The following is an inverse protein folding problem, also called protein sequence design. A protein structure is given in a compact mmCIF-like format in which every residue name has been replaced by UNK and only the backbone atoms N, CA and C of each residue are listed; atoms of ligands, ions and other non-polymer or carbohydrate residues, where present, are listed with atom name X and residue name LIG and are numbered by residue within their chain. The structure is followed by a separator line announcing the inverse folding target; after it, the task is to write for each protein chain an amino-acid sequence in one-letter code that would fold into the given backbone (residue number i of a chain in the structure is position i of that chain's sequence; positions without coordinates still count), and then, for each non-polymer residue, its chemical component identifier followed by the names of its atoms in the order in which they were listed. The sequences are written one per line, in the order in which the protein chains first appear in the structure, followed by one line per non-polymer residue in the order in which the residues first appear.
data_IF_969142547295
#
_entry.id   IF_969142547295
#
_cell.length_a   1.000
_cell.length_b   1.000
_cell.length_c   1.000
_cell.angle_alpha   90.00
_cell.angle_beta   90.00
_cell.angle_gamma   90.00
#
_symmetry.space_group_name_H-M   'P 1'
#
loop_
_entity.id
_entity.type
_entity.pdbx_description
1 polymer ?
#
# COMPACT_ATOMS: atom_id res chain seq x y z
N UNK A 1 -29.58 5.62 -4.74
CA UNK A 1 -28.71 4.73 -4.87
C UNK A 1 -27.25 5.04 -4.11
N UNK A 2 -26.60 5.38 -3.35
CA UNK A 2 -25.65 6.43 -2.98
C UNK A 2 -24.11 5.26 -4.05
N UNK A 3 -24.21 6.11 -5.17
CA UNK A 3 -22.64 5.48 -5.95
C UNK A 3 -21.89 6.11 -4.46
N UNK A 4 -20.96 5.18 -3.46
CA UNK A 4 -20.28 5.50 -2.81
C UNK A 4 -18.72 5.79 -3.37
N UNK A 5 -18.47 7.04 -3.60
CA UNK A 5 -17.34 7.31 -4.46
C UNK A 5 -16.15 6.76 -3.50
N UNK A 6 -15.40 5.60 -3.98
CA UNK A 6 -14.27 5.17 -3.34
C UNK A 6 -13.09 5.92 -3.32
N UNK A 7 -12.85 6.61 -2.23
CA UNK A 7 -11.79 7.67 -2.67
C UNK A 7 -10.50 7.27 -2.39
N UNK A 8 -10.31 6.73 -3.59
CA UNK A 8 -8.34 6.50 -4.21
C UNK A 8 -7.79 7.71 -3.50
N UNK A 9 -6.69 7.52 -3.24
CA UNK A 9 -5.66 8.67 -3.07
C UNK A 9 -4.31 8.10 -3.27
N UNK A 10 -3.00 8.86 -4.34
CA UNK A 10 -1.73 8.58 -4.49
C UNK A 10 -0.54 9.11 -3.55
N UNK A 11 0.15 8.02 -3.00
CA UNK A 11 1.12 8.45 -2.63
C UNK A 11 2.42 8.08 -2.92
N UNK A 12 3.46 8.71 -2.77
CA UNK A 12 5.13 8.57 -3.36
C UNK A 12 5.90 8.48 -2.58
N UNK A 13 6.17 7.12 -1.87
CA UNK A 13 7.47 6.81 -1.17
C UNK A 13 8.70 6.54 -1.69
N UNK A 14 9.87 7.50 -1.62
CA UNK A 14 11.07 7.50 -2.44
C UNK A 14 12.03 7.34 -1.17
N UNK A 15 12.78 6.32 -1.18
CA UNK A 15 14.12 5.61 -0.25
C UNK A 15 15.01 6.81 -0.95
N UNK A 16 15.45 7.90 -0.65
CA UNK A 16 16.48 8.78 -1.30
C UNK A 16 17.74 8.76 -0.34
N UNK A 17 17.99 8.54 0.51
CA UNK A 17 18.90 8.44 2.23
C UNK A 17 18.74 7.22 2.47
N UNK A 18 20.19 6.71 3.12
CA UNK A 18 20.54 5.52 3.58
C UNK A 18 20.00 4.92 5.12
N UNK A 19 18.94 6.13 5.42
CA UNK A 19 18.05 5.91 6.84
C UNK A 19 16.49 5.65 6.42
N UNK A 20 16.40 6.41 4.79
CA UNK A 20 14.86 5.88 4.77
C UNK A 20 14.96 4.26 4.41
N UNK A 21 13.42 4.07 4.82
CA UNK A 21 12.84 3.09 5.03
C UNK A 21 11.53 2.99 4.73
N UNK A 22 10.73 2.08 3.89
CA UNK A 22 9.10 1.92 3.50
C UNK A 22 8.21 2.37 4.69
N UNK A 23 8.59 1.20 5.50
CA UNK A 23 8.02 1.20 7.07
C UNK A 23 6.82 1.13 7.31
N UNK A 24 6.11 -0.37 6.33
CA UNK A 24 5.20 -0.66 6.40
C UNK A 24 4.90 -2.18 6.01
N UNK A 25 4.23 -2.91 7.39
CA UNK A 25 3.78 -4.21 7.00
C UNK A 25 3.12 -4.39 6.05
N UNK A 26 2.31 -5.35 4.79
CA UNK A 26 1.32 -5.91 3.90
C UNK A 26 0.35 -7.08 4.88
N UNK A 27 -1.01 -7.55 4.09
CA UNK A 27 -1.33 -8.42 4.60
C UNK A 27 -2.39 -8.58 3.46
N UNK A 28 -3.15 -9.99 3.56
CA UNK A 28 -3.74 -10.09 2.54
C UNK A 28 -3.02 -11.12 0.91
N UNK A 29 -4.02 -11.24 -0.08
CA UNK A 29 -3.53 -11.73 -1.58
C UNK A 29 -4.49 -12.78 -1.82
N UNK A 30 -4.51 -12.73 -2.79
CA UNK A 30 -5.65 -12.93 -4.09
C UNK A 30 -5.15 -14.83 -3.59
N UNK A 31 -4.59 -15.41 -3.07
CA UNK A 31 -4.65 -16.55 -2.73
C UNK A 31 -5.68 -16.87 -2.18
N UNK A 32 -5.95 -16.03 -0.80
CA UNK A 32 -7.08 -15.67 -0.41
C UNK A 32 -7.83 -15.40 -0.55
N UNK A 33 -8.19 -15.09 -1.66
CA UNK A 33 -9.58 -14.17 -2.04
C UNK A 33 -10.15 -12.58 -1.89
N UNK A 34 -8.19 -12.43 -1.13
CA UNK A 34 -8.23 -10.76 -0.41
C UNK A 34 -7.69 -10.15 -1.26
N UNK A 35 -7.79 -8.63 -0.93
CA UNK A 35 -6.55 -7.75 -1.71
C UNK A 35 -5.44 -8.08 -1.02
N UNK A 36 -4.62 -6.44 -1.48
CA UNK A 36 -3.24 -5.95 -0.51
C UNK A 36 -3.57 -5.26 0.47
N UNK A 37 -3.57 -5.04 1.86
CA UNK A 37 -3.91 -4.22 2.78
C UNK A 37 -2.57 -3.86 3.55
N UNK A 38 -2.34 -2.72 4.02
CA UNK A 38 -1.32 -2.15 4.63
C UNK A 38 -1.94 -3.01 6.62
N UNK A 39 -0.94 -3.78 7.16
CA UNK A 39 -1.47 -4.27 8.56
C UNK A 39 -0.82 -3.34 9.56
N UNK A 40 0.45 -2.66 9.39
CA UNK A 40 1.63 -2.06 10.12
C UNK A 40 2.16 -1.06 9.63
N UNK A 41 2.14 0.16 10.55
CA UNK A 41 3.27 1.38 10.05
C UNK A 41 4.24 0.96 10.76
N UNK A 42 5.58 1.67 10.55
CA UNK A 42 6.71 0.92 11.14
C UNK A 42 7.13 3.02 11.70
N UNK A 43 7.25 3.46 12.54
CA UNK A 43 6.78 4.54 13.22
C UNK A 43 8.48 5.33 13.00
N UNK A 44 8.12 6.55 12.04
CA UNK A 44 9.41 7.07 10.99
C UNK A 44 9.71 6.29 10.15
N UNK A 45 8.77 5.58 9.65
CA UNK A 45 9.01 5.31 8.42
C UNK A 45 8.34 6.26 7.27
N UNK A 46 8.81 5.82 5.99
CA UNK A 46 8.28 6.30 4.78
C UNK A 46 6.62 6.79 5.32
N UNK A 47 6.07 5.31 4.99
CA UNK A 47 4.88 5.38 4.62
C UNK A 47 3.77 6.31 6.22
N UNK A 48 4.49 6.29 7.03
CA UNK A 48 3.75 6.51 8.31
C UNK A 48 4.01 8.09 7.82
N UNK A 49 5.43 8.75 7.27
CA UNK A 49 5.78 10.61 7.39
C UNK A 49 4.55 10.70 5.78
N UNK A 50 3.94 10.08 5.05
CA UNK A 50 3.45 10.49 3.73
C UNK A 50 2.15 9.48 4.17
N UNK A 51 1.62 9.74 5.41
CA UNK A 51 -0.17 9.60 5.77
C UNK A 51 -0.76 8.39 5.30
N UNK A 52 0.42 7.14 4.85
CA UNK A 52 -0.55 6.00 4.78
C UNK A 52 -0.79 5.36 6.07
N UNK A 53 -2.24 4.74 5.90
CA UNK A 53 -3.04 4.56 7.71
C UNK A 53 -2.97 2.43 7.28
N UNK A 54 -3.07 2.36 8.54
CA UNK A 54 -3.48 1.04 8.32
C UNK A 54 -4.87 0.73 8.01
N UNK A 55 -4.84 -0.43 7.27
CA UNK A 55 -6.38 -0.42 6.64
C UNK A 55 -6.54 -0.47 5.14
N UNK A 56 -5.53 0.69 4.69
CA UNK A 56 -5.83 1.35 3.61
C UNK A 56 -5.51 0.11 2.47
N UNK A 57 -6.18 -0.37 1.37
CA UNK A 57 -6.26 -1.17 0.35
C UNK A 57 -4.55 -0.68 -0.27
N UNK A 58 -4.16 -1.24 -0.78
CA UNK A 58 -3.15 -1.17 -2.03
C UNK A 58 -3.69 -1.73 -3.11
N UNK A 59 -4.26 -0.77 -4.22
CA UNK A 59 -5.20 -1.19 -5.69
C UNK A 59 -4.43 -1.01 -6.69
N UNK A 60 -2.79 -0.40 -6.79
CA UNK A 60 -2.52 -0.29 -7.99
C UNK A 60 -0.73 -0.09 -6.97
N UNK A 61 0.45 -0.31 -7.77
CA UNK A 61 2.22 0.53 -7.48
C UNK A 61 2.55 0.52 -8.86
N UNK A 62 3.08 1.55 -8.66
CA UNK A 62 4.05 2.34 -10.32
C UNK A 62 3.03 1.59 -11.31
N UNK A 63 1.78 1.98 -10.88
CA UNK A 63 0.93 1.83 -12.49
C UNK A 63 0.75 0.46 -12.63
N UNK A 64 1.35 -0.66 -12.10
CA UNK A 64 0.80 -1.70 -12.18
C UNK A 64 -0.28 -1.93 -11.17
N UNK A 65 -1.63 -2.84 -11.56
CA UNK A 65 -2.75 -3.33 -10.74
C UNK A 65 -2.27 -3.94 -9.68
N UNK A 66 -2.35 -4.00 -8.23
CA UNK A 66 -2.72 -4.76 -6.67
C UNK A 66 -3.83 -5.63 -6.89
N UNK A 67 -4.84 -5.67 -7.33
CA UNK A 67 -6.22 -5.96 -7.36
C UNK A 67 -6.03 -7.78 -7.20
N UNK A 68 -5.27 -8.41 -7.96
CA UNK A 68 -5.48 -9.57 -7.58
C UNK A 68 -3.64 -10.13 -7.57
N UNK A 69 -3.09 -9.69 -6.82
CA UNK A 69 -2.16 -10.12 -6.64
C UNK A 69 -1.74 -10.91 -5.51
N UNK A 70 -1.05 -11.91 -5.71
CA UNK A 70 -0.78 -12.99 -4.72
C UNK A 70 0.50 -12.04 -3.47
N UNK A 71 0.08 -12.55 -2.14
CA UNK A 71 1.09 -11.99 -0.89
C UNK A 71 2.69 -11.69 -1.26
N UNK A 72 2.94 -13.11 -1.65
CA UNK A 72 4.47 -12.86 -2.05
C UNK A 72 4.89 -12.19 -3.26
N UNK A 73 4.24 -12.34 -4.14
CA UNK A 73 4.64 -11.53 -5.66
C UNK A 73 4.45 -9.56 -5.10
N UNK A 74 3.58 -9.54 -4.20
CA UNK A 74 2.95 -8.67 -4.02
C UNK A 74 4.33 -7.87 -2.98
N UNK A 75 5.39 -8.45 -2.07
CA UNK A 75 5.99 -8.22 -1.35
C UNK A 75 7.36 -8.21 -1.78
N UNK A 76 7.80 -8.94 -2.98
CA UNK A 76 8.82 -8.74 -4.17
C UNK A 76 8.53 -7.73 -4.95
N UNK A 77 7.41 -7.31 -5.46
CA UNK A 77 7.05 -6.06 -6.19
C UNK A 77 7.78 -4.91 -5.20
N UNK A 78 7.16 -4.86 -4.11
CA UNK A 78 7.53 -3.59 -2.84
C UNK A 78 9.20 -3.50 -2.87
N UNK A 79 9.61 -4.40 -2.90
CA UNK A 79 10.82 -4.69 -2.20
C UNK A 79 12.08 -4.34 -3.35
N UNK A 80 11.37 -4.50 -4.54
CA UNK A 80 12.80 -4.51 -5.64
C UNK A 80 12.03 -3.06 -6.47
N UNK A 81 11.47 -1.91 -5.91
CA UNK A 81 11.64 -0.60 -6.07
C UNK A 81 11.67 0.35 -4.58
N UNK A 82 12.62 1.34 -4.87
CA UNK A 82 13.31 2.58 -4.68
C UNK A 82 12.39 3.10 -4.28
N UNK A 83 11.43 3.86 -4.87
CA UNK A 83 10.26 4.77 -5.39
C UNK A 83 9.05 4.17 -5.64
N UNK A 84 7.89 4.05 -5.23
CA UNK A 84 6.81 3.62 -5.37
C UNK A 84 5.74 4.59 -4.88
N UNK A 85 5.04 4.55 -6.34
CA UNK A 85 4.01 5.18 -6.56
C UNK A 85 2.44 4.48 -6.04
N UNK A 86 1.77 4.59 -4.94
CA UNK A 86 0.84 3.51 -4.30
C UNK A 86 -0.19 4.59 -4.65
N UNK A 87 -1.35 3.77 -5.04
CA UNK A 87 -2.84 4.38 -5.36
C UNK A 87 -3.39 3.11 -3.96
N UNK A 88 -4.00 4.05 -3.36
CA UNK A 88 -4.77 3.53 -1.80
C UNK A 88 -6.21 3.67 -2.05
N UNK A 89 -7.15 2.70 -1.85
CA UNK A 89 -8.12 2.99 -1.46
C UNK A 89 -8.42 3.22 0.39
N UNK A 90 -8.99 3.93 0.69
CA UNK A 90 -8.95 3.90 2.13
C UNK A 90 -10.00 3.35 2.66
N UNK A 91 -9.86 2.04 3.46
CA UNK A 91 -10.87 1.81 4.44
C UNK A 91 -11.55 2.82 5.31
N UNK A 92 -12.68 3.02 5.23
CA UNK A 92 -13.53 3.84 5.94
C UNK A 92 -13.35 2.94 7.08
N UNK A 93 -12.67 3.80 8.32
CA UNK A 93 -12.79 3.17 9.78
C UNK A 93 -14.52 3.26 10.16
N UNK A 94 -15.44 2.59 10.15
CA UNK A 94 -16.87 2.06 11.03
C UNK A 94 -16.20 2.70 12.70
#
# INVERSE_FOLDING_TARGET
MDHATIRERQVILSVLKTTDYIGMNIRGGNEYGLGIYVSRLDRGGLAERNNVCVGDQIVAVNGTSFENVNHTSAVEFLRAHRTLKLTLKVCKQF
#
